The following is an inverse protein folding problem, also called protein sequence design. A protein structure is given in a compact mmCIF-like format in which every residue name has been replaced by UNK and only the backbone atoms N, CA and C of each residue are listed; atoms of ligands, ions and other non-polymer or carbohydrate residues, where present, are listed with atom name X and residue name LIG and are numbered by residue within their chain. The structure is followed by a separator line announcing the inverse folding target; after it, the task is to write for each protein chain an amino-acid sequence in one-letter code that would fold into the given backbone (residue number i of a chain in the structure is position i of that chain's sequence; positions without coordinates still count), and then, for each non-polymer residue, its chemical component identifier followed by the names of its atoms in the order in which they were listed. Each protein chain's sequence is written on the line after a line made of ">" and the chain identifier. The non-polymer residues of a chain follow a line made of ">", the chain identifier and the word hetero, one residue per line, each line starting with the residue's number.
data_IF_570675983334
#
_entry.id   IF_570675983334
#
_cell.length_a   1.000
_cell.length_b   1.000
_cell.length_c   1.000
_cell.angle_alpha   90.00
_cell.angle_beta   90.00
_cell.angle_gamma   90.00
#
_symmetry.space_group_name_H-M   'P 1'
#
loop_
_entity.id
_entity.type
_entity.pdbx_description
1 polymer ?
#
# COMPACT_ATOMS: atom_id res chain seq x y z
N UNK A 1 9.21 12.33 7.09
CA UNK A 1 8.53 11.12 6.22
C UNK A 1 8.85 9.47 7.86
N UNK A 2 10.03 9.45 7.58
CA UNK A 2 10.69 8.46 8.60
C UNK A 2 9.64 8.34 10.07
N UNK A 3 9.66 9.96 10.50
CA UNK A 3 9.50 10.13 11.91
C UNK A 3 7.76 9.58 11.94
N UNK A 4 7.18 10.25 11.00
CA UNK A 4 5.47 9.59 11.07
C UNK A 4 5.28 8.41 11.05
N UNK A 5 6.04 7.31 10.44
CA UNK A 5 5.99 5.95 10.30
C UNK A 5 6.57 5.11 11.34
N UNK A 6 7.91 5.85 11.88
CA UNK A 6 8.42 5.27 13.29
C UNK A 6 7.11 5.81 14.41
N UNK A 7 6.10 6.77 14.38
CA UNK A 7 5.41 7.29 15.38
C UNK A 7 4.36 5.96 15.21
N UNK A 8 3.81 5.75 13.98
CA UNK A 8 3.04 4.77 13.67
C UNK A 8 3.07 3.41 14.60
N UNK A 9 4.39 3.33 14.47
CA UNK A 9 5.22 1.62 14.64
C UNK A 9 5.01 1.84 15.92
N UNK A 10 4.89 2.89 17.19
CA UNK A 10 4.42 2.48 18.33
C UNK A 10 2.75 2.40 18.88
N UNK A 11 2.20 2.66 17.79
CA UNK A 11 0.59 2.13 18.35
C UNK A 11 0.35 0.64 18.12
N UNK A 12 -0.76 0.45 19.14
CA UNK A 12 -0.92 -1.07 19.71
C UNK A 12 -1.40 -2.03 18.23
N UNK A 13 -1.32 -1.14 17.23
CA UNK A 13 -2.06 -1.56 16.29
C UNK A 13 -1.01 -2.39 14.82
N UNK A 14 -0.49 -3.64 14.71
CA UNK A 14 0.63 -3.69 14.71
C UNK A 14 0.83 -3.37 13.11
N UNK A 15 -0.18 -3.20 12.62
CA UNK A 15 -0.28 -2.82 10.78
C UNK A 15 -0.03 -1.41 10.72
N UNK A 16 -0.22 -0.85 11.66
CA UNK A 16 -0.79 0.91 11.45
C UNK A 16 0.70 1.19 10.43
N UNK A 17 2.05 1.25 10.83
CA UNK A 17 3.46 1.43 10.29
C UNK A 17 3.55 1.01 8.64
N UNK A 18 3.10 0.29 8.69
CA UNK A 18 3.25 -0.88 7.07
C UNK A 18 2.44 -0.42 6.28
N UNK A 19 0.92 0.33 7.12
CA UNK A 19 -0.27 0.59 6.06
C UNK A 19 0.50 1.94 5.88
N UNK A 20 0.66 2.76 6.95
CA UNK A 20 0.95 4.19 6.49
C UNK A 20 1.95 4.38 5.24
N UNK A 21 2.67 3.64 5.18
CA UNK A 21 3.66 3.61 4.69
C UNK A 21 3.74 3.47 3.15
N UNK A 22 2.69 2.16 2.86
CA UNK A 22 2.09 1.82 1.50
C UNK A 22 1.27 2.67 1.10
N UNK A 23 0.80 3.96 2.04
CA UNK A 23 -0.61 4.74 1.41
C UNK A 23 0.74 6.21 1.12
N UNK A 24 2.20 6.47 1.38
CA UNK A 24 3.05 7.42 1.20
C UNK A 24 3.58 6.57 -0.28
N UNK A 25 4.28 6.04 -0.38
CA UNK A 25 5.03 4.80 -1.31
C UNK A 25 3.66 4.97 -2.90
N UNK A 26 2.45 4.37 -2.26
CA UNK A 26 1.48 4.32 -3.58
C UNK A 26 0.41 5.70 -3.82
N UNK A 27 0.85 5.93 -2.79
CA UNK A 27 -0.21 7.31 -3.21
C UNK A 27 -1.99 6.93 -2.61
N UNK A 28 -2.45 5.25 -2.71
CA UNK A 28 -3.79 4.61 -2.26
C UNK A 28 -4.67 5.95 -1.79
N UNK A 29 -5.65 5.12 -1.47
CA UNK A 29 -6.52 5.94 -0.12
C UNK A 29 -6.66 4.54 0.71
N UNK A 30 -6.65 5.24 1.79
CA UNK A 30 -6.65 4.28 3.07
C UNK A 30 -7.46 3.11 3.09
N UNK A 31 -8.77 3.41 2.62
CA UNK A 31 -9.64 1.86 1.97
C UNK A 31 -8.97 1.06 0.80
N UNK A 32 -8.80 1.49 -0.01
CA UNK A 32 -8.21 0.70 -0.79
C UNK A 32 -6.73 -0.48 -0.87
N UNK A 33 -6.40 0.31 -0.02
CA UNK A 33 -5.33 -0.66 0.72
C UNK A 33 -5.78 -1.40 2.25
N UNK A 34 -6.32 -0.75 2.92
CA UNK A 34 -7.06 -1.80 3.85
C UNK A 34 -7.56 -2.55 3.01
N UNK A 35 -8.50 -2.92 2.35
CA UNK A 35 -9.42 -4.15 1.53
C UNK A 35 -8.62 -4.74 0.52
N UNK A 36 -7.41 -4.52 0.27
CA UNK A 36 -6.96 -4.88 -0.63
C UNK A 36 -6.61 -6.76 -0.03
N UNK A 37 -6.12 -7.88 -1.40
CA UNK A 37 -5.86 -8.93 -1.03
C UNK A 37 -4.50 -9.36 -1.46
N UNK A 38 -3.96 -10.36 -1.20
CA UNK A 38 -2.32 -10.83 -1.86
C UNK A 38 -3.37 -11.18 -3.25
N UNK A 39 -4.41 -11.32 -3.89
CA UNK A 39 -4.52 -12.13 -4.77
C UNK A 39 -4.82 -10.29 -6.32
N UNK A 40 -4.33 -9.49 -5.63
CA UNK A 40 -4.13 -7.97 -6.12
C UNK A 40 -2.98 -7.56 -6.18
N UNK A 41 -2.01 -8.17 -5.47
CA UNK A 41 -0.29 -7.41 -5.89
C UNK A 41 0.28 -9.09 -7.24
N UNK A 42 0.31 -8.53 -7.72
CA UNK A 42 1.56 -8.71 -8.78
C UNK A 42 2.79 -8.75 -8.43
N UNK A 43 3.46 -9.74 -8.24
CA UNK A 43 4.68 -9.92 -7.94
C UNK A 43 5.82 -9.80 -8.96
N UNK A 44 5.35 -10.07 -10.17
CA UNK A 44 5.94 -10.30 -11.74
C UNK A 44 6.17 -8.98 -12.10
N UNK A 45 4.99 -8.44 -12.19
CA UNK A 45 4.93 -6.63 -13.07
C UNK A 45 5.29 -5.89 -11.57
N UNK A 46 5.66 -6.44 -10.46
CA UNK A 46 5.62 -5.85 -9.10
C UNK A 46 4.74 -4.30 -8.99
N UNK A 47 3.11 -4.76 -8.97
CA UNK A 47 1.97 -3.82 -9.33
C UNK A 47 1.22 -4.24 -7.87
N UNK A 48 0.61 -2.82 -7.61
CA UNK A 48 -1.07 -3.30 -6.72
C UNK A 48 -2.11 -3.44 -7.83
N UNK A 49 -2.62 -3.87 -8.00
CA UNK A 49 -4.19 -3.53 -8.48
C UNK A 49 -5.02 -3.32 -7.18
N UNK A 50 -5.75 -2.01 -7.41
CA UNK A 50 -6.57 -1.54 -6.81
C UNK A 50 -7.99 -1.74 -7.13
N UNK A 51 -8.78 -2.93 -6.27
CA UNK A 51 -10.18 -2.97 -6.91
C UNK A 51 -11.07 -1.93 -6.58
N UNK A 52 -11.56 -1.27 -7.58
CA UNK A 52 -12.71 0.00 -7.88
C UNK A 52 -13.76 -0.49 -7.67
N UNK A 53 -14.48 0.42 -5.92
CA UNK A 53 -15.53 0.36 -5.21
C UNK A 53 -16.56 1.64 -6.50
N UNK A 54 -17.60 0.96 -7.15
CA UNK A 54 -18.57 2.02 -7.84
C UNK A 54 -18.28 2.18 -9.29
N UNK A 55 -17.00 2.26 -10.04
CA UNK A 55 -16.68 2.74 -11.35
C UNK A 55 -15.79 1.77 -11.76
N UNK A 56 -16.39 1.48 -13.06
CA UNK A 56 -15.50 0.29 -13.48
C UNK A 56 -13.99 -0.11 -14.26
N UNK A 57 -12.90 1.42 -14.14
CA UNK A 57 -12.01 1.91 -14.10
C UNK A 57 -10.76 1.02 -13.00
N UNK A 58 -10.25 -0.42 -13.38
CA UNK A 58 -9.16 -0.49 -12.61
C UNK A 58 -7.78 0.56 -12.77
N UNK A 59 -7.49 0.51 -11.32
CA UNK A 59 -6.46 1.88 -11.15
C UNK A 59 -5.11 0.45 -10.76
N UNK A 60 -3.90 0.57 -11.31
CA UNK A 60 -2.66 -0.49 -11.41
C UNK A 60 -1.74 0.53 -10.91
N UNK A 61 -0.71 0.61 -9.74
CA UNK A 61 -0.32 1.06 -9.15
C UNK A 61 1.13 0.30 -9.12
N UNK A 62 2.51 0.83 -10.02
CA UNK A 62 3.66 0.09 -9.94
C UNK A 62 4.38 0.25 -8.90
N UNK A 63 4.92 -0.61 -8.01
CA UNK A 63 5.61 -0.62 -6.88
C UNK A 63 7.34 -0.21 -7.05
N UNK A 64 7.87 0.28 -6.48
CA UNK A 64 9.33 0.04 -6.67
C UNK A 64 9.83 -1.08 -6.32
N UNK A 65 10.91 -1.04 -7.34
CA UNK A 65 11.83 -2.51 -7.32
C UNK A 65 12.67 -2.20 -5.86
N UNK A 66 12.92 -3.45 -5.29
CA UNK A 66 13.35 -3.69 -3.54
C UNK A 66 14.89 -3.50 -3.84
N UNK A 67 15.39 -2.08 -3.62
CA UNK A 67 16.91 -2.18 -3.21
C UNK A 67 17.42 -2.46 -2.01
N UNK A 68 18.40 -2.92 -2.18
CA UNK A 68 19.06 -3.40 -0.78
C UNK A 68 19.89 -2.28 -0.41
N UNK A 69 19.76 -1.71 0.32
CA UNK A 69 20.77 -0.31 1.29
C UNK A 69 20.85 -0.58 2.33
#
# INVERSE_FOLDING_TARGET
>A
MIALISECCKSHHPFLGYVVELLILTGARCGEIRLAKWSHIDMEESSLIVPVGKTSKRCVIYLSEWSET
#
